data_IF_301044932523
#
_entry.id   IF_301044932523
#
_cell.length_a   1.000
_cell.length_b   1.000
_cell.length_c   1.000
_cell.angle_alpha   90.00
_cell.angle_beta   90.00
_cell.angle_gamma   90.00
#
_symmetry.space_group_name_H-M   'P 1'
#
loop_
_entity.id
_entity.type
_entity.pdbx_description
1 polymer ?
#
# COMPACT_ATOMS: atom_id res chain seq x y z
N UNK A 1 -27.64 -25.25 31.28
CA UNK A 1 -28.20 -23.73 31.04
C UNK A 1 -27.05 -22.67 29.58
N UNK A 2 -25.98 -23.26 29.87
CA UNK A 2 -25.37 -22.10 28.73
C UNK A 2 -25.46 -22.52 27.21
N UNK A 3 -25.92 -23.41 27.05
CA UNK A 3 -26.64 -24.03 25.56
C UNK A 3 -27.83 -23.09 25.08
N UNK A 4 -28.66 -22.83 26.35
CA UNK A 4 -29.81 -22.20 25.48
C UNK A 4 -29.59 -20.46 25.13
N UNK A 5 -28.25 -19.67 26.05
CA UNK A 5 -27.99 -18.60 25.59
C UNK A 5 -27.24 -18.44 24.50
N UNK A 6 -26.53 -19.87 23.77
CA UNK A 6 -25.85 -19.10 22.79
C UNK A 6 -26.83 -19.78 21.53
N UNK A 7 -27.85 -19.97 21.90
CA UNK A 7 -29.09 -20.30 20.69
C UNK A 7 -29.52 -19.36 20.49
N UNK A 8 -29.75 -18.08 21.60
CA UNK A 8 -30.72 -16.89 21.65
C UNK A 8 -29.73 -16.03 21.04
N UNK A 9 -28.43 -15.62 21.00
CA UNK A 9 -27.55 -14.83 20.19
C UNK A 9 -27.48 -15.08 19.03
N UNK A 10 -27.09 -16.09 18.30
CA UNK A 10 -26.88 -16.64 17.29
C UNK A 10 -28.42 -16.25 16.53
N UNK A 11 -29.54 -16.57 16.92
CA UNK A 11 -31.10 -16.20 16.57
C UNK A 11 -31.13 -14.49 16.23
N UNK A 12 -30.64 -13.59 17.42
CA UNK A 12 -30.87 -12.47 17.10
C UNK A 12 -29.69 -12.20 16.39
N UNK A 13 -28.54 -12.06 16.01
CA UNK A 13 -27.85 -12.43 15.00
C UNK A 13 -28.11 -12.23 13.25
N UNK A 14 -28.82 -13.58 13.59
CA UNK A 14 -29.85 -14.35 11.90
C UNK A 14 -30.06 -13.23 11.90
N UNK A 15 -31.28 -12.79 12.27
CA UNK A 15 -32.39 -11.29 12.18
C UNK A 15 -32.68 -10.37 12.14
N UNK A 16 -31.06 -9.90 12.70
CA UNK A 16 -31.11 -8.39 12.35
C UNK A 16 -30.02 -8.29 11.53
N UNK A 17 -29.66 -9.27 10.97
CA UNK A 17 -28.17 -8.80 9.41
C UNK A 17 -29.10 -8.52 8.20
N UNK A 18 -30.73 -8.02 8.60
CA UNK A 18 -31.36 -8.02 6.58
C UNK A 18 -31.84 -7.24 6.37
N UNK A 19 -31.64 -5.97 7.45
CA UNK A 19 -32.22 -4.75 7.87
C UNK A 19 -31.62 -3.38 7.16
N UNK A 20 -30.37 -4.25 6.49
CA UNK A 20 -29.56 -2.71 6.17
C UNK A 20 -29.19 -3.40 4.14
N UNK A 21 -30.25 -4.23 3.95
CA UNK A 21 -30.22 -4.23 2.17
C UNK A 21 -30.76 -2.62 2.26
N UNK A 22 -29.99 -2.47 0.91
CA UNK A 22 -30.89 -1.16 0.10
C UNK A 22 -32.20 -1.70 -0.76
N UNK A 23 -33.42 -1.59 -0.32
CA UNK A 23 -33.78 -2.21 -1.03
C UNK A 23 -34.01 -1.24 -2.53
N UNK A 24 -33.50 -2.19 -3.50
CA UNK A 24 -33.49 -1.42 -4.96
C UNK A 24 -34.66 -2.07 -5.96
N UNK A 25 -35.88 -2.04 -4.95
CA UNK A 25 -37.03 -1.88 -6.50
C UNK A 25 -37.08 -1.05 -7.51
N UNK A 26 -37.75 -1.45 -8.67
CA UNK A 26 -37.88 -0.20 -9.55
C UNK A 26 -38.73 0.91 -9.04
N UNK A 27 -37.43 2.06 -8.68
CA UNK A 27 -38.67 2.98 -8.78
C UNK A 27 -38.74 3.81 -10.46
N UNK A 28 -39.61 4.26 -10.89
CA UNK A 28 -40.17 5.10 -12.29
C UNK A 28 -38.18 5.61 -12.40
N UNK A 29 -37.83 6.25 -10.71
CA UNK A 29 -36.51 6.73 -11.04
C UNK A 29 -35.23 6.10 -11.06
N UNK A 30 -35.63 4.30 -10.98
CA UNK A 30 -34.24 3.69 -10.98
C UNK A 30 -33.76 3.47 -11.92
N UNK A 31 -34.21 3.97 -13.40
CA UNK A 31 -33.00 4.28 -14.56
C UNK A 31 -31.70 5.08 -13.94
N UNK A 32 -32.17 6.49 -13.42
CA UNK A 32 -30.91 6.96 -12.77
C UNK A 32 -30.54 6.58 -11.48
N UNK A 33 -30.92 5.54 -10.61
CA UNK A 33 -30.26 5.18 -9.70
C UNK A 33 -29.55 4.03 -9.77
N UNK A 34 -29.76 3.55 -10.91
CA UNK A 34 -28.95 2.41 -11.59
C UNK A 34 -27.79 2.82 -12.17
N UNK A 35 -28.09 4.14 -12.92
CA UNK A 35 -26.26 4.69 -13.98
C UNK A 35 -25.74 5.60 -12.86
N UNK A 36 -26.52 6.07 -11.52
CA UNK A 36 -25.32 6.57 -10.61
C UNK A 36 -24.58 5.05 -9.57
N UNK A 37 -24.69 4.03 -9.14
CA UNK A 37 -24.39 3.18 -9.02
C UNK A 37 -23.48 2.30 -10.10
N UNK A 38 -24.01 2.44 -11.50
CA UNK A 38 -22.46 1.68 -12.53
C UNK A 38 -21.66 3.19 -12.61
N UNK A 39 -22.10 4.19 -12.56
CA UNK A 39 -21.06 4.93 -12.32
C UNK A 39 -20.08 5.37 -10.78
N UNK A 40 -20.40 5.04 -9.84
CA UNK A 40 -19.66 5.04 -9.01
C UNK A 40 -18.46 3.49 -8.97
N UNK A 41 -19.44 2.46 -9.23
CA UNK A 41 -18.43 1.31 -9.06
C UNK A 41 -17.40 1.43 -10.54
N UNK A 42 -17.70 2.38 -11.82
CA UNK A 42 -16.89 2.77 -12.86
C UNK A 42 -15.54 3.44 -11.71
N UNK A 43 -15.85 4.30 -11.10
CA UNK A 43 -15.00 4.81 -9.86
C UNK A 43 -14.13 4.44 -9.42
N UNK A 44 -14.30 3.70 -8.40
CA UNK A 44 -13.82 2.76 -7.57
C UNK A 44 -12.85 1.77 -8.33
N UNK A 45 -13.47 1.29 -9.43
CA UNK A 45 -12.56 0.37 -10.24
C UNK A 45 -11.41 1.45 -10.61
N UNK A 46 -11.58 2.46 -10.98
CA UNK A 46 -10.34 2.76 -11.73
C UNK A 46 -9.24 3.27 -10.66
N UNK A 47 -9.76 3.40 -9.24
CA UNK A 47 -8.89 4.18 -8.23
C UNK A 47 -8.28 2.57 -8.17
N UNK A 48 -8.75 1.74 -7.81
CA UNK A 48 -8.00 0.27 -7.58
C UNK A 48 -7.15 0.34 -8.48
N UNK A 49 -7.61 0.35 -9.75
CA UNK A 49 -6.30 -0.23 -11.14
C UNK A 49 -5.28 0.53 -10.53
N UNK A 50 -5.55 2.09 -10.74
CA UNK A 50 -4.37 3.11 -10.13
C UNK A 50 -3.82 2.71 -9.15
N UNK A 51 -4.08 3.02 -7.88
CA UNK A 51 -3.69 2.30 -6.48
C UNK A 51 -2.67 1.03 -7.14
N UNK A 52 -2.80 0.13 -7.55
CA UNK A 52 -1.98 -1.16 -8.08
C UNK A 52 -1.14 -0.41 -8.91
N UNK A 53 -1.06 -0.38 -10.16
CA UNK A 53 -0.72 0.21 -11.26
C UNK A 53 0.71 1.42 -10.38
N UNK A 54 0.76 2.19 -9.61
CA UNK A 54 1.50 3.13 -8.66
C UNK A 54 2.21 2.00 -7.44
N UNK A 55 1.41 1.32 -6.79
CA UNK A 55 2.00 0.25 -6.15
C UNK A 55 3.30 -0.52 -6.78
N UNK A 56 2.87 -1.21 -7.49
CA UNK A 56 4.41 -1.75 -8.58
C UNK A 56 4.91 -0.91 -9.86
N UNK A 57 4.87 0.38 -9.44
CA UNK A 57 5.52 1.33 -9.83
C UNK A 57 6.87 1.52 -8.78
N UNK A 58 7.12 1.19 -7.45
CA UNK A 58 7.85 1.07 -6.78
C UNK A 58 9.06 0.94 -7.52
N UNK A 59 10.00 2.08 -7.90
CA UNK A 59 11.04 1.88 -8.78
C UNK A 59 12.07 1.24 -7.67
N UNK A 60 12.99 -0.08 -7.90
CA UNK A 60 14.06 -0.04 -7.24
C UNK A 60 14.79 1.25 -6.71
N UNK A 61 14.59 1.12 -5.57
CA UNK A 61 15.31 2.38 -5.35
C UNK A 61 16.98 1.95 -5.12
N UNK A 62 17.58 2.36 -6.02
CA UNK A 62 19.15 2.82 -6.72
C UNK A 62 19.60 2.42 -5.12
N UNK A 63 20.60 1.23 -5.14
CA UNK A 63 20.85 0.58 -3.79
C UNK A 63 22.37 1.33 -3.98
N UNK A 64 22.29 2.43 -3.29
CA UNK A 64 23.61 3.11 -3.12
C UNK A 64 24.49 2.66 -2.11
N UNK A 65 25.63 2.44 -2.14
CA UNK A 65 26.23 1.35 -1.08
C UNK A 65 27.51 2.09 -0.59
N UNK A 66 27.86 2.51 -0.10
CA UNK A 66 29.60 3.14 0.22
C UNK A 66 30.78 2.74 0.72
N UNK A 67 31.76 2.27 0.09
CA UNK A 67 32.39 1.58 0.65
C UNK A 67 33.73 2.87 1.19
N UNK A 68 34.38 2.33 2.31
CA UNK A 68 36.03 2.72 2.91
C UNK A 68 36.75 2.39 2.50
N UNK A 69 38.24 2.96 2.24
CA UNK A 69 39.36 2.55 1.96
C UNK A 69 40.22 3.90 2.38
N UNK A 70 41.20 3.61 3.12
CA UNK A 70 42.37 3.98 3.53
C UNK A 70 43.36 4.82 2.56
N UNK A 71 43.87 5.31 1.98
CA UNK A 71 45.01 6.18 1.20
C UNK A 71 46.19 6.47 2.41
N UNK A 72 47.09 4.96 2.45
CA UNK A 72 48.42 5.22 3.13
C UNK A 72 49.05 6.68 3.00
N UNK A 73 49.38 7.45 4.15
CA UNK A 73 50.45 8.40 4.18
C UNK A 73 51.55 7.97 3.67
N UNK A 74 51.96 8.22 2.50
CA UNK A 74 53.66 8.34 2.26
C UNK A 74 54.28 9.44 2.51
N UNK A 75 55.66 9.31 2.28
CA UNK A 75 56.42 10.12 2.70
C UNK A 75 57.62 10.10 1.64
N UNK A 76 57.30 11.03 0.44
CA UNK A 76 58.00 11.63 -0.44
C UNK A 76 59.14 12.60 -0.72
N UNK A 77 60.50 12.33 -1.07
CA UNK A 77 60.86 13.91 -0.98
C UNK A 77 60.72 15.01 0.10
N UNK A 78 60.76 14.26 0.98
CA UNK A 78 60.35 15.75 2.28
C UNK A 78 58.90 15.93 2.29
N UNK A 79 57.92 15.49 1.63
CA UNK A 79 56.49 15.79 1.39
C UNK A 79 55.83 14.37 1.95
N UNK A 80 55.10 15.08 2.86
CA UNK A 80 54.17 13.86 3.77
C UNK A 80 53.04 13.91 3.36
N UNK A 81 52.06 12.85 2.74
CA UNK A 81 50.53 12.74 2.29
C UNK A 81 50.41 12.64 3.69
N UNK A 82 49.32 12.87 4.24
CA UNK A 82 48.47 13.07 5.17
C UNK A 82 47.49 11.88 4.81
N UNK A 83 47.30 10.35 5.94
CA UNK A 83 46.40 9.35 5.34
C UNK A 83 45.22 9.90 5.48
N UNK A 84 44.25 10.04 4.49
CA UNK A 84 43.06 10.31 4.26
C UNK A 84 41.79 8.72 3.73
N UNK A 85 41.04 9.01 4.34
CA UNK A 85 39.75 7.60 4.16
C UNK A 85 38.81 8.79 3.25
N UNK A 86 38.55 7.86 2.26
CA UNK A 86 37.89 8.07 0.41
C UNK A 86 36.52 6.88 0.74
N UNK A 87 35.98 7.70 0.40
CA UNK A 87 34.22 7.40 0.03
C UNK A 87 34.13 6.81 -1.38
N UNK A 88 33.76 5.30 -1.39
CA UNK A 88 33.39 5.56 -2.95
C UNK A 88 32.13 4.92 -2.88
N UNK A 89 30.93 5.61 -3.45
CA UNK A 89 30.15 5.51 -3.32
C UNK A 89 29.58 4.48 -5.36
N UNK A 90 29.03 3.42 -4.73
CA UNK A 90 28.65 1.90 -5.74
C UNK A 90 27.22 2.39 -5.93
N UNK A 91 26.62 2.77 -7.06
CA UNK A 91 24.86 2.75 -7.58
C UNK A 91 25.20 0.83 -8.38
N UNK A 92 24.26 -0.10 -8.02
CA UNK A 92 23.80 -1.12 -8.88
C UNK A 92 22.73 -1.07 -9.53
#
# INVERSE_FOLDING_TARGET
MRNKLLLLLVAACGLGGCASQPTYGPSKDGAADYNLGRSDAVKQQYWIIQNQQKALQTKPQPRVSYYTFTTGGTTTNGVTTVPTTEYLRIEN
#
